data_IF_676894419259
#
_entry.id   IF_676894419259
#
_cell.length_a   1.000
_cell.length_b   1.000
_cell.length_c   1.000
_cell.angle_alpha   90.00
_cell.angle_beta   90.00
_cell.angle_gamma   90.00
#
_symmetry.space_group_name_H-M   'P 1'
#
loop_
_entity.id
_entity.type
_entity.pdbx_description
1 polymer ?
#
# COMPACT_ATOMS: atom_id res chain seq x y z
N UNK A 1 -18.48 20.55 5.75
CA UNK A 1 -16.79 20.60 4.79
C UNK A 1 -16.69 18.73 4.55
N UNK A 2 -16.81 18.84 3.62
CA UNK A 2 -16.80 17.40 3.14
C UNK A 2 -15.68 16.69 1.97
N UNK A 3 -14.96 16.82 2.94
CA UNK A 3 -13.09 16.80 2.15
C UNK A 3 -12.78 14.81 2.71
N UNK A 4 -13.70 14.60 1.86
CA UNK A 4 -13.62 12.84 1.88
C UNK A 4 -12.53 12.76 0.95
N UNK A 5 -11.94 12.15 0.98
CA UNK A 5 -10.33 12.18 -0.13
C UNK A 5 -11.40 11.21 -0.60
N UNK A 6 -10.72 11.40 -2.16
CA UNK A 6 -11.63 10.30 -3.13
C UNK A 6 -10.59 8.86 -2.76
N UNK A 7 -11.25 7.70 -2.58
CA UNK A 7 -11.13 6.49 -2.30
C UNK A 7 -10.68 6.14 -3.45
N UNK A 8 -9.30 6.41 -3.83
CA UNK A 8 -9.10 5.23 -5.19
C UNK A 8 -9.25 4.52 -4.85
N UNK A 9 -10.21 3.29 -5.74
CA UNK A 9 -10.26 2.34 -5.44
C UNK A 9 -9.36 1.32 -6.38
N UNK A 10 -8.42 0.68 -5.69
CA UNK A 10 -8.05 -0.25 -6.13
C UNK A 10 -8.43 -1.38 -6.65
N UNK A 11 -8.39 -1.98 -7.52
CA UNK A 11 -9.08 -3.45 -7.95
C UNK A 11 -7.92 -4.39 -7.03
N UNK A 12 -8.25 -5.44 -6.97
CA UNK A 12 -7.86 -6.72 -6.34
C UNK A 12 -6.39 -7.03 -7.34
N UNK A 13 -6.64 -7.14 -8.07
CA UNK A 13 -5.26 -7.16 -9.08
C UNK A 13 -4.02 -6.12 -8.53
N UNK A 14 -4.41 -4.53 -8.80
CA UNK A 14 -3.88 -3.70 -8.01
C UNK A 14 -3.28 -3.60 -7.17
N UNK A 15 -3.72 -4.46 -5.65
CA UNK A 15 -3.77 -4.52 -4.52
C UNK A 15 -2.53 -5.23 -4.57
N UNK A 16 -2.34 -6.71 -5.07
CA UNK A 16 -1.62 -8.06 -5.54
C UNK A 16 -0.42 -7.70 -6.35
N UNK A 17 -0.20 -6.72 -7.18
CA UNK A 17 0.63 -6.15 -7.47
C UNK A 17 1.46 -5.07 -6.24
N UNK A 18 0.63 -4.49 -5.80
CA UNK A 18 1.62 -3.47 -5.23
C UNK A 18 1.79 -4.10 -3.46
N UNK A 19 1.46 -4.89 -3.18
CA UNK A 19 1.96 -6.06 -1.83
C UNK A 19 3.23 -6.81 -2.57
N UNK A 20 3.15 -6.84 -4.04
CA UNK A 20 4.26 -8.05 -4.14
C UNK A 20 5.47 -6.72 -4.15
N UNK A 21 5.25 -5.52 -4.90
CA UNK A 21 6.54 -4.42 -4.90
C UNK A 21 7.03 -4.05 -3.06
N UNK A 22 5.73 -4.39 -2.56
CA UNK A 22 5.92 -3.58 -1.08
C UNK A 22 7.46 -5.00 -0.43
N UNK A 23 6.77 -6.46 -0.68
CA UNK A 23 6.99 -7.33 -0.14
C UNK A 23 9.05 -7.80 -0.46
N UNK A 24 9.08 -7.27 -2.22
CA UNK A 24 10.26 -7.05 -2.67
C UNK A 24 11.10 -6.08 -2.02
N UNK A 25 10.38 -4.76 -1.27
CA UNK A 25 11.38 -3.92 -0.79
C UNK A 25 11.78 -4.22 0.31
N UNK A 26 11.10 -4.65 1.42
CA UNK A 26 10.81 -5.31 2.46
C UNK A 26 12.08 -6.71 2.51
N UNK A 27 12.21 -7.09 1.83
CA UNK A 27 13.38 -8.13 1.05
C UNK A 27 14.70 -7.84 1.29
N UNK A 28 14.71 -6.65 0.84
CA UNK A 28 15.89 -5.81 0.44
C UNK A 28 16.17 -5.03 1.96
N UNK A 29 15.61 -5.19 2.74
CA UNK A 29 15.56 -4.39 4.37
C UNK A 29 15.27 -3.23 4.34
N UNK A 30 14.68 -2.85 3.80
CA UNK A 30 13.60 -1.60 3.57
C UNK A 30 12.40 -1.28 4.71
N UNK A 31 12.22 -0.33 5.13
CA UNK A 31 11.11 -0.28 6.31
C UNK A 31 9.46 -0.72 5.46
N UNK A 32 8.70 -0.95 6.28
CA UNK A 32 7.15 -0.82 5.89
C UNK A 32 6.82 0.30 5.33
N UNK A 33 6.91 1.98 5.96
CA UNK A 33 6.93 3.07 5.24
C UNK A 33 7.72 3.71 4.06
N UNK A 34 8.82 3.02 3.92
CA UNK A 34 9.71 3.17 2.52
C UNK A 34 8.81 2.51 0.97
N UNK A 35 8.68 1.46 1.96
CA UNK A 35 7.52 0.69 0.69
C UNK A 35 6.39 1.19 0.33
N UNK A 36 5.34 1.59 1.57
CA UNK A 36 4.59 2.35 1.22
C UNK A 36 4.32 3.57 0.56
N UNK A 37 5.73 4.13 0.76
CA UNK A 37 5.85 6.04 -0.15
C UNK A 37 6.35 5.52 -1.71
N UNK A 38 7.05 4.40 -1.61
CA UNK A 38 7.55 3.74 -2.85
C UNK A 38 6.50 3.52 -4.05
N UNK A 39 5.01 2.76 -3.25
CA UNK A 39 3.94 2.23 -3.93
C UNK A 39 2.79 3.57 -3.72
N UNK A 40 3.00 4.77 -3.12
CA UNK A 40 1.98 6.16 -3.38
C UNK A 40 1.13 5.46 -2.36
N UNK A 41 1.15 4.82 -1.33
CA UNK A 41 -0.17 4.46 -0.43
C UNK A 41 0.23 4.70 0.93
N UNK A 42 -0.54 4.83 1.78
CA UNK A 42 -0.49 5.43 3.57
C UNK A 42 0.01 4.24 4.22
N UNK A 43 0.52 3.61 4.96
CA UNK A 43 0.90 2.63 5.55
C UNK A 43 -0.32 1.98 6.27
N UNK A 44 -1.69 2.55 6.51
CA UNK A 44 -2.38 2.90 7.14
C UNK A 44 -3.05 1.26 5.83
N UNK A 45 -3.42 1.84 4.75
CA UNK A 45 -3.79 1.19 3.62
C UNK A 45 -3.44 0.17 3.09
N UNK A 46 -1.91 0.02 3.48
CA UNK A 46 -0.94 -1.21 3.23
C UNK A 46 -1.19 -2.31 4.50
N UNK A 47 -1.33 -1.79 5.66
CA UNK A 47 -1.73 -3.05 6.95
C UNK A 47 -3.22 -3.07 7.05
N UNK A 48 -3.99 -2.28 6.27
CA UNK A 48 -5.68 -3.12 5.60
C UNK A 48 -5.34 -4.20 4.43
N UNK A 49 -5.11 -4.17 3.48
CA UNK A 49 -4.61 -4.81 2.76
C UNK A 49 -3.74 -6.28 2.84
N UNK A 50 -3.18 -5.99 4.16
CA UNK A 50 -2.32 -7.65 4.50
C UNK A 50 -3.21 -8.03 5.72
N UNK A 51 -4.36 -7.40 6.16
CA UNK A 51 -4.85 -8.30 7.24
C UNK A 51 -6.30 -8.65 6.32
N UNK A 52 -6.64 -8.58 5.25
CA UNK A 52 -7.43 -8.92 5.11
C UNK A 52 -7.26 -10.45 3.89
#
# INVERSE_FOLDING_TARGET
MENGMPRQRFTAEQIIGKLREVEVVVAKGASIADASRQIGVSEQTLYRWRKE
#
